data_IF_460989656152
#
_entry.id   IF_460989656152
#
_cell.length_a   1.000
_cell.length_b   1.000
_cell.length_c   1.000
_cell.angle_alpha   90.00
_cell.angle_beta   90.00
_cell.angle_gamma   90.00
#
_symmetry.space_group_name_H-M   'P 1'
#
loop_
_entity.id
_entity.type
_entity.pdbx_description
1 polymer ?
#
# COMPACT_ATOMS: atom_id res chain seq x y z
N UNK A 1 7.91 -6.38 3.76
CA UNK A 1 6.42 -6.08 3.97
C UNK A 1 5.99 -6.15 5.57
N UNK A 2 5.71 -4.82 5.49
CA UNK A 2 4.68 -4.45 6.74
C UNK A 2 3.14 -4.91 7.09
N UNK A 3 2.22 -4.72 8.24
CA UNK A 3 1.18 -4.98 7.87
C UNK A 3 -0.26 -4.33 7.08
N UNK A 4 -0.05 -2.75 6.46
CA UNK A 4 -0.69 -2.13 5.40
C UNK A 4 -0.55 -3.28 4.07
N UNK A 5 0.36 -3.25 3.72
CA UNK A 5 0.78 -4.26 2.60
C UNK A 5 0.17 -6.00 2.40
N UNK A 6 0.65 -6.46 3.83
CA UNK A 6 -0.09 -7.95 3.97
C UNK A 6 -1.43 -7.95 3.75
N UNK A 7 -2.05 -6.72 4.39
CA UNK A 7 -3.55 -6.72 4.32
C UNK A 7 -4.03 -6.42 2.71
N UNK A 8 -3.55 -5.31 1.71
CA UNK A 8 -3.71 -5.35 1.12
C UNK A 8 -3.46 -6.36 -0.08
N UNK A 9 -2.16 -6.99 0.05
CA UNK A 9 -2.25 -8.66 -0.60
C UNK A 9 -3.34 -9.63 -0.66
N UNK A 10 -3.73 -9.61 0.56
CA UNK A 10 -4.59 -10.60 1.37
C UNK A 10 -5.95 -9.98 1.12
N UNK A 11 -6.63 -8.81 0.41
CA UNK A 11 -7.77 -8.58 0.18
C UNK A 11 -7.94 -8.43 -1.17
N UNK A 12 -7.24 -7.74 -2.17
CA UNK A 12 -7.70 -7.74 -3.36
C UNK A 12 -6.58 -8.41 -4.62
N UNK A 13 -7.14 -9.31 -5.27
CA UNK A 13 -6.80 -10.07 -6.12
C UNK A 13 -5.88 -9.35 -7.31
N UNK A 14 -6.15 -8.00 -7.65
CA UNK A 14 -5.22 -7.35 -7.85
C UNK A 14 -4.12 -5.76 -7.80
N UNK A 15 -2.52 -6.47 -7.88
CA UNK A 15 -1.83 -5.56 -7.22
C UNK A 15 -2.10 -4.18 -7.07
N UNK A 16 -3.11 -3.44 -7.66
CA UNK A 16 -3.13 -2.00 -8.19
C UNK A 16 -4.24 -1.56 -7.37
N UNK A 17 -3.58 -0.03 -6.32
CA UNK A 17 -5.00 0.35 -5.56
C UNK A 17 -4.83 1.76 -5.48
N UNK A 18 -6.22 2.55 -5.24
CA UNK A 18 -6.16 3.90 -5.06
C UNK A 18 -5.85 4.20 -3.30
N UNK A 19 -5.43 5.22 -3.46
CA UNK A 19 -5.52 5.92 -1.78
C UNK A 19 -6.60 5.34 -1.28
N UNK A 20 -7.68 5.55 -1.58
CA UNK A 20 -9.05 5.06 -0.87
C UNK A 20 -9.19 4.09 -0.40
N UNK A 21 -8.29 2.97 -1.49
CA UNK A 21 -8.27 1.38 -0.75
C UNK A 21 -7.63 1.24 0.51
N UNK A 22 -6.02 2.39 0.11
CA UNK A 22 -5.62 2.14 1.43
C UNK A 22 -5.99 2.76 2.76
N UNK A 23 -6.64 3.94 2.20
CA UNK A 23 -7.72 4.50 3.41
C UNK A 23 -8.68 3.14 4.46
N UNK A 24 -9.46 2.62 3.80
CA UNK A 24 -9.87 1.92 3.92
C UNK A 24 -9.77 0.66 4.52
N UNK A 25 -8.36 -0.05 4.35
CA UNK A 25 -7.54 -0.48 5.02
C UNK A 25 -7.42 0.13 6.43
N UNK A 26 -6.77 1.29 7.05
CA UNK A 26 -5.75 1.97 7.99
C UNK A 26 -6.73 3.48 7.36
N UNK A 27 -7.87 3.71 8.48
CA UNK A 27 -8.59 4.73 8.58
C UNK A 27 -7.29 5.77 9.32
N UNK A 28 -6.44 5.76 9.87
CA UNK A 28 -5.45 6.57 10.89
C UNK A 28 -4.57 7.27 10.06
N UNK A 29 -4.85 8.43 9.08
CA UNK A 29 -3.65 9.18 8.48
C UNK A 29 -2.53 9.13 8.51
N UNK A 30 -1.90 9.29 10.19
CA UNK A 30 -0.91 9.33 10.79
C UNK A 30 0.06 8.31 10.75
N UNK A 31 -0.38 6.93 10.82
CA UNK A 31 -0.32 5.24 10.78
C UNK A 31 -0.18 5.00 9.48
N UNK A 32 -1.39 5.31 8.61
CA UNK A 32 -1.54 5.09 7.42
C UNK A 32 -0.34 6.05 6.23
N UNK A 33 0.19 6.82 6.60
CA UNK A 33 1.22 7.76 6.14
C UNK A 33 2.88 7.00 6.18
N UNK A 34 2.57 6.91 7.50
CA UNK A 34 3.95 6.01 8.30
C UNK A 34 4.35 4.61 7.58
N UNK A 35 3.31 3.67 7.33
CA UNK A 35 3.28 2.73 6.61
C UNK A 35 3.23 2.82 5.34
N UNK A 36 2.94 3.82 4.22
CA UNK A 36 2.97 3.88 3.09
C UNK A 36 4.33 4.22 2.97
N UNK A 37 4.92 4.98 3.29
CA UNK A 37 6.15 5.56 3.20
C UNK A 37 7.16 4.58 3.48
N UNK A 38 6.92 3.84 4.58
CA UNK A 38 7.97 2.66 4.83
C UNK A 38 8.06 1.45 3.82
N UNK A 39 6.75 1.08 3.35
CA UNK A 39 6.60 -0.18 2.14
C UNK A 39 7.37 0.53 0.79
N UNK A 40 7.33 2.27 0.64
CA UNK A 40 7.83 3.02 -0.77
C UNK A 40 9.18 2.81 -0.40
N UNK A 41 9.79 2.79 0.57
CA UNK A 41 11.25 2.67 0.87
C UNK A 41 11.71 0.99 0.78
N UNK A 42 11.14 0.48 1.34
CA UNK A 42 11.37 -1.48 1.71
C UNK A 42 11.38 -1.94 -0.18
N UNK A 43 10.80 -1.13 -0.82
CA UNK A 43 10.38 -1.23 -2.29
C UNK A 43 8.79 -2.44 -2.28
N UNK A 44 7.90 -2.53 -1.23
CA UNK A 44 7.13 -3.27 -1.25
C UNK A 44 5.50 -2.76 -2.03
N UNK A 45 5.96 -1.45 -2.17
CA UNK A 45 4.21 -0.36 -3.20
C UNK A 45 5.31 0.25 -3.55
N UNK A 46 5.10 0.38 -5.18
CA UNK A 46 5.23 1.48 -5.72
C UNK A 46 4.19 2.70 -6.20
N UNK A 47 4.54 3.37 -6.10
CA UNK A 47 3.95 4.57 -6.48
C UNK A 47 3.66 4.66 -8.25
N UNK A 48 2.63 4.36 -8.67
CA UNK A 48 2.60 4.57 -10.52
C UNK A 48 2.24 6.05 -10.65
N UNK A 49 1.25 6.40 -10.02
CA UNK A 49 0.83 8.19 -10.28
C UNK A 49 0.59 8.23 -8.92
N UNK A 50 0.47 9.85 -9.04
CA UNK A 50 -0.94 10.78 -8.00
C UNK A 50 -2.21 9.72 -7.57
N UNK A 51 -2.28 9.41 -6.16
CA UNK A 51 -3.59 7.88 -5.72
C UNK A 51 -3.33 7.25 -6.31
N UNK A 52 -2.48 6.85 -6.61
CA UNK A 52 -2.24 5.34 -7.51
C UNK A 52 -0.69 4.47 -7.54
N UNK A 53 -0.98 3.33 -6.55
CA UNK A 53 -0.13 2.37 -5.91
C UNK A 53 -0.13 1.04 -6.46
N UNK A 54 0.91 0.75 -6.87
CA UNK A 54 0.95 -0.92 -6.84
C UNK A 54 1.84 -2.09 -6.25
N UNK A 55 1.87 -3.50 -5.79
CA UNK A 55 2.71 -3.77 -4.94
C UNK A 55 3.84 -3.78 -5.64
N UNK A 56 5.13 -4.28 -5.19
CA UNK A 56 6.40 -4.55 -6.39
C UNK A 56 5.98 -6.19 -6.50
N UNK A 57 6.41 -6.60 -7.74
CA UNK A 57 6.25 -8.45 -8.22
C UNK A 57 7.51 -8.60 -7.54
N UNK A 58 8.22 -8.02 -6.82
CA UNK A 58 9.69 -8.80 -6.13
C UNK A 58 9.60 -9.41 -5.13
N UNK A 59 8.33 -10.29 -5.11
CA UNK A 59 8.05 -11.29 -3.90
C UNK A 59 7.92 -12.44 -4.19
#
# INVERSE_FOLDING_TARGET
MNKLIRTLFETFEHPVFSASDIQNIEPNDNVRYALVKRAMKDGDLVQIKKVLYALSPSL
#
